data_IF_697747339801
#
_entry.id   IF_697747339801
#
_cell.length_a   1.000
_cell.length_b   1.000
_cell.length_c   1.000
_cell.angle_alpha   90.00
_cell.angle_beta   90.00
_cell.angle_gamma   90.00
#
_symmetry.space_group_name_H-M   'P 1'
#
loop_
_entity.id
_entity.type
_entity.pdbx_description
1 polymer ?
#
# COMPACT_ATOMS: atom_id res chain seq x y z
N UNK A 1 24.63 16.68 -1.61
CA UNK A 1 23.10 17.72 -1.04
C UNK A 1 23.51 19.05 -1.09
N UNK A 2 23.13 19.35 -2.20
CA UNK A 2 23.14 20.64 -3.00
C UNK A 2 21.36 21.27 -2.83
N UNK A 3 21.34 22.33 -2.52
CA UNK A 3 20.09 22.71 -2.14
C UNK A 3 19.11 23.30 -3.34
N UNK A 4 20.13 23.89 -3.88
CA UNK A 4 19.66 24.34 -5.50
C UNK A 4 19.09 23.17 -6.47
N UNK A 5 19.91 21.90 -6.24
CA UNK A 5 19.43 20.49 -6.78
C UNK A 5 18.42 19.88 -6.42
N UNK A 6 18.08 20.58 -5.08
CA UNK A 6 16.81 19.50 -4.48
C UNK A 6 15.47 20.51 -4.85
N UNK A 7 15.54 22.06 -4.88
CA UNK A 7 14.77 23.06 -4.98
C UNK A 7 13.76 22.75 -6.37
N UNK A 8 14.82 22.01 -7.75
CA UNK A 8 14.51 22.16 -9.18
C UNK A 8 14.04 20.47 -8.81
N UNK A 9 14.25 19.63 -8.21
CA UNK A 9 13.43 18.58 -7.58
C UNK A 9 12.14 18.35 -7.39
N UNK A 10 12.28 19.39 -6.55
CA UNK A 10 10.83 19.59 -5.79
C UNK A 10 9.99 19.75 -6.97
N UNK A 11 10.40 20.65 -7.57
CA UNK A 11 10.11 21.48 -8.81
C UNK A 11 9.38 20.62 -9.92
N UNK A 12 10.13 19.99 -10.56
CA UNK A 12 10.20 18.83 -11.27
C UNK A 12 8.99 17.59 -10.75
N UNK A 13 9.46 17.38 -8.95
CA UNK A 13 8.03 16.36 -8.64
C UNK A 13 6.56 17.19 -8.59
N UNK A 14 6.34 18.28 -8.19
CA UNK A 14 5.05 19.15 -8.36
C UNK A 14 4.74 19.17 -9.86
N UNK A 15 5.56 19.28 -10.85
CA UNK A 15 4.71 19.49 -12.06
C UNK A 15 4.52 18.71 -12.92
N UNK A 16 5.32 17.59 -12.34
CA UNK A 16 5.20 15.86 -13.39
C UNK A 16 4.06 15.31 -12.67
N UNK A 17 2.73 14.63 -13.42
CA UNK A 17 2.43 13.51 -13.08
C UNK A 17 2.35 12.23 -12.36
N UNK A 18 3.67 12.09 -13.07
CA UNK A 18 4.36 10.71 -12.91
C UNK A 18 5.76 10.84 -11.58
N UNK A 19 6.11 9.46 -11.08
CA UNK A 19 7.27 10.14 -10.27
C UNK A 19 8.43 10.44 -10.95
N UNK A 20 8.98 11.58 -10.45
CA UNK A 20 10.45 11.93 -11.41
C UNK A 20 11.40 10.66 -10.53
N UNK A 21 12.68 10.65 -11.74
CA UNK A 21 13.73 9.95 -11.23
C UNK A 21 14.35 10.72 -10.43
N UNK A 22 14.74 10.03 -9.20
CA UNK A 22 15.93 10.63 -7.87
C UNK A 22 17.20 10.62 -7.96
N UNK A 23 18.30 11.19 -7.94
CA UNK A 23 19.45 11.59 -7.86
C UNK A 23 20.15 10.29 -7.48
N UNK A 24 19.25 9.40 -6.05
CA UNK A 24 19.65 8.63 -5.56
C UNK A 24 18.18 7.39 -4.89
N UNK A 25 18.56 6.13 -5.41
CA UNK A 25 17.26 5.65 -5.36
C UNK A 25 16.94 5.68 -3.44
N UNK A 26 17.92 5.65 -2.40
CA UNK A 26 18.65 5.64 -0.83
C UNK A 26 18.44 7.03 -0.47
N UNK A 27 18.28 8.24 -0.84
CA UNK A 27 18.81 9.21 -0.64
C UNK A 27 17.92 9.66 0.90
N UNK A 28 16.80 9.09 1.11
CA UNK A 28 16.48 9.46 2.34
C UNK A 28 17.08 8.90 3.64
N UNK A 29 17.35 7.75 3.16
CA UNK A 29 18.16 6.74 3.98
C UNK A 29 19.61 7.24 4.63
N UNK A 30 20.29 7.63 3.29
CA UNK A 30 21.57 8.70 3.26
C UNK A 30 21.43 9.99 4.15
N UNK A 31 20.16 10.57 3.78
CA UNK A 31 19.91 11.88 4.08
C UNK A 31 20.09 11.55 5.61
N UNK A 32 18.83 10.85 6.49
CA UNK A 32 18.62 10.58 7.42
C UNK A 32 19.95 10.59 8.53
N UNK A 33 20.71 9.37 8.07
CA UNK A 33 21.75 8.87 8.53
C UNK A 33 22.93 10.11 8.64
N UNK A 34 23.17 10.55 7.34
CA UNK A 34 23.95 11.64 7.36
C UNK A 34 23.80 13.09 8.56
N UNK A 35 22.87 13.60 8.84
CA UNK A 35 21.91 14.60 9.13
C UNK A 35 21.70 13.87 10.96
N UNK A 36 22.01 12.75 11.36
CA UNK A 36 21.97 11.98 12.51
C UNK A 36 23.21 12.29 13.23
N UNK A 37 24.45 12.43 12.63
CA UNK A 37 25.89 12.00 12.93
C UNK A 37 26.63 13.77 12.31
N UNK A 38 26.48 14.52 11.31
CA UNK A 38 27.12 14.93 10.93
C UNK A 38 26.75 16.76 10.50
N UNK A 39 25.68 17.03 11.05
CA UNK A 39 24.95 17.86 10.49
C UNK A 39 25.08 19.18 10.94
N UNK A 40 26.22 19.22 11.59
CA UNK A 40 27.39 20.70 12.44
C UNK A 40 27.89 20.93 11.42
N UNK A 41 28.55 19.41 10.43
CA UNK A 41 30.00 19.69 9.63
C UNK A 41 28.90 20.42 8.37
N UNK A 42 27.86 20.36 7.55
CA UNK A 42 27.14 20.77 6.49
C UNK A 42 26.34 22.06 6.89
N UNK A 43 26.81 23.19 6.14
CA UNK A 43 26.52 24.40 5.57
C UNK A 43 25.04 24.64 5.03
N UNK A 44 23.61 25.05 5.92
CA UNK A 44 22.79 24.94 5.54
C UNK A 44 21.99 23.63 5.82
N UNK A 45 22.66 23.07 6.84
CA UNK A 45 21.93 21.74 7.32
C UNK A 45 20.04 21.55 7.29
N UNK A 46 19.48 22.47 7.79
CA UNK A 46 18.75 22.58 8.33
C UNK A 46 18.05 22.57 7.39
N UNK A 47 17.59 23.66 6.69
CA UNK A 47 17.42 23.82 5.01
C UNK A 47 17.29 22.65 3.87
N UNK A 48 18.49 21.92 3.96
CA UNK A 48 18.53 20.86 3.21
C UNK A 48 17.59 19.81 3.97
N UNK A 49 17.58 19.94 4.90
CA UNK A 49 16.82 18.59 5.75
C UNK A 49 15.19 18.98 5.69
N UNK A 50 14.56 20.39 5.56
CA UNK A 50 13.60 20.58 5.36
C UNK A 50 13.49 20.40 3.81
N UNK A 51 13.82 21.00 2.96
CA UNK A 51 13.78 20.35 1.39
C UNK A 51 13.57 18.99 1.34
N UNK A 52 14.47 17.87 1.66
CA UNK A 52 14.19 16.94 1.76
C UNK A 52 13.30 16.49 2.28
N UNK A 53 12.57 16.94 3.81
CA UNK A 53 11.26 16.39 4.01
C UNK A 53 10.11 17.15 3.18
N UNK A 54 10.28 18.48 2.44
CA UNK A 54 8.94 18.56 1.71
C UNK A 54 9.39 17.64 0.36
N UNK A 55 10.17 17.06 -0.14
CA UNK A 55 10.13 16.39 -1.36
C UNK A 55 9.90 15.05 -0.77
N UNK A 56 9.89 14.76 0.09
CA UNK A 56 9.34 13.07 0.52
C UNK A 56 7.88 12.96 0.75
N UNK A 57 7.59 14.47 1.52
CA UNK A 57 5.78 14.66 2.04
C UNK A 57 5.20 14.55 0.67
N UNK A 58 5.67 15.32 -0.21
CA UNK A 58 4.96 15.50 -1.53
C UNK A 58 5.00 14.30 -2.43
N UNK A 59 6.20 13.33 -2.24
CA UNK A 59 6.00 11.98 -3.15
C UNK A 59 4.93 10.97 -2.24
N UNK A 60 5.52 10.89 -1.08
CA UNK A 60 4.47 10.12 0.15
C UNK A 60 3.16 10.49 -0.39
N UNK A 61 2.71 11.56 -0.15
CA UNK A 61 1.06 12.27 -0.44
C UNK A 61 0.41 11.65 -2.33
N UNK A 62 1.54 11.74 -3.16
CA UNK A 62 1.37 11.51 -4.54
C UNK A 62 1.26 9.67 -4.74
N UNK A 63 2.22 9.16 -4.21
CA UNK A 63 1.91 7.35 -3.93
C UNK A 63 0.37 7.36 -3.30
N UNK A 64 0.27 7.80 -2.09
CA UNK A 64 -1.09 7.57 -1.59
C UNK A 64 -2.53 8.06 -2.63
N UNK A 65 -1.89 9.26 -2.75
CA UNK A 65 -3.20 9.26 -4.40
C UNK A 65 -3.36 8.07 -5.00
N UNK A 66 -2.40 8.25 -5.82
CA UNK A 66 -1.90 6.95 -6.69
C UNK A 66 -2.44 5.69 -6.46
N UNK A 67 -2.44 5.58 -5.43
CA UNK A 67 -2.68 4.16 -4.29
C UNK A 67 -4.82 4.14 -4.60
N UNK A 68 -5.07 5.50 -3.82
CA UNK A 68 -6.37 5.20 -3.55
C UNK A 68 -7.90 5.29 -5.39
N UNK A 69 -6.55 5.73 -5.97
CA UNK A 69 -7.01 5.99 -7.69
C UNK A 69 -7.10 4.16 -7.79
N UNK A 70 -6.11 3.09 -7.57
CA UNK A 70 -5.72 2.19 -7.99
C UNK A 70 -7.05 1.07 -7.92
N UNK A 71 -7.06 1.67 -6.33
CA UNK A 71 -8.20 0.59 -5.67
C UNK A 71 -9.52 1.01 -5.92
N UNK A 72 -9.90 1.88 -6.19
CA UNK A 72 -11.40 2.53 -6.86
C UNK A 72 -11.38 2.02 -8.53
N UNK A 73 -10.04 1.93 -9.23
CA UNK A 73 -9.91 1.39 -10.28
C UNK A 73 -10.62 -0.11 -10.31
N UNK A 74 -10.17 -0.92 -9.33
CA UNK A 74 -10.31 -2.17 -9.19
C UNK A 74 -9.08 -3.02 -8.77
N UNK A 75 -7.80 -2.44 -8.78
CA UNK A 75 -6.36 -2.91 -8.34
C UNK A 75 -6.09 -4.22 -9.10
N UNK A 76 -6.21 -4.04 -10.36
CA UNK A 76 -5.73 -5.25 -10.91
C UNK A 76 -4.29 -5.19 -11.89
N UNK A 77 -3.79 -3.98 -12.17
CA UNK A 77 -2.11 -3.63 -12.77
C UNK A 77 -2.04 -2.31 -12.38
N UNK A 78 -0.66 -1.94 -11.52
CA UNK A 78 -0.06 -0.73 -11.96
C UNK A 78 1.19 -0.96 -12.38
N UNK A 79 1.99 0.23 -13.60
CA UNK A 79 3.38 0.48 -13.27
C UNK A 79 3.69 1.42 -12.53
N UNK A 80 4.45 1.66 -11.61
CA UNK A 80 4.92 2.82 -10.97
C UNK A 80 6.48 2.46 -10.86
N UNK A 81 7.11 3.89 -11.83
CA UNK A 81 8.38 4.00 -12.11
C UNK A 81 8.95 5.42 -11.08
N UNK A 82 10.03 4.76 -11.19
CA UNK A 82 10.79 5.92 -9.95
C UNK A 82 10.14 6.10 -8.84
N UNK A 83 9.40 5.15 -8.22
CA UNK A 83 9.11 5.07 -6.31
C UNK A 83 10.49 4.54 -5.88
N UNK A 84 10.66 5.01 -5.04
CA UNK A 84 12.04 4.57 -3.69
C UNK A 84 11.51 3.72 -3.13
N UNK A 85 12.35 2.76 -2.72
CA UNK A 85 12.19 1.62 -1.70
C UNK A 85 11.23 2.04 -0.32
N UNK A 86 11.78 3.16 0.18
CA UNK A 86 11.64 3.75 1.36
C UNK A 86 10.01 4.19 1.15
N UNK A 87 9.80 5.02 0.32
CA UNK A 87 8.55 5.58 -0.10
C UNK A 87 7.07 3.90 -0.26
N UNK A 88 7.84 3.19 -0.75
CA UNK A 88 7.27 1.36 -1.18
C UNK A 88 6.67 1.48 0.43
N UNK A 89 7.97 1.07 1.28
CA UNK A 89 7.62 0.52 2.88
C UNK A 89 6.71 1.20 3.64
N UNK A 90 6.57 2.69 2.85
CA UNK A 90 5.52 3.51 3.91
C UNK A 90 3.79 3.16 3.39
N UNK A 91 3.84 2.97 2.49
CA UNK A 91 2.24 2.29 1.67
C UNK A 91 2.04 0.92 1.80
N UNK A 92 3.04 -0.13 1.80
CA UNK A 92 3.21 -1.49 1.79
C UNK A 92 1.67 -2.05 3.10
N UNK A 93 1.70 -1.87 4.34
CA UNK A 93 1.40 -2.61 5.18
C UNK A 93 -0.37 -2.58 4.89
N UNK A 94 -0.69 -1.00 4.97
CA UNK A 94 -1.93 -0.99 4.41
C UNK A 94 -2.82 -0.58 3.35
N UNK A 95 -1.87 -1.01 2.23
CA UNK A 95 -2.16 -0.79 0.68
C UNK A 95 -2.27 -2.82 0.45
N UNK A 96 -1.32 -3.53 1.06
CA UNK A 96 -1.34 -4.74 0.46
C UNK A 96 -2.70 -5.54 1.67
N UNK A 97 -2.98 -4.98 2.86
CA UNK A 97 -3.77 -5.79 3.24
C UNK A 97 -5.65 -4.98 2.90
N UNK A 98 -5.49 -3.75 2.51
CA UNK A 98 -6.85 -3.05 2.23
C UNK A 98 -6.90 -4.33 0.63
N UNK A 99 -6.15 -4.75 -0.61
CA UNK A 99 -6.15 -5.67 -1.71
C UNK A 99 -6.69 -7.10 -1.44
N UNK A 100 -6.09 -7.23 -0.68
CA UNK A 100 -6.04 -9.15 0.19
C UNK A 100 -7.76 -8.91 0.44
N UNK A 101 -8.15 -7.57 1.39
CA UNK A 101 -9.39 -7.95 1.76
C UNK A 101 -10.35 -7.49 0.79
N UNK A 102 -9.44 -6.67 -0.62
CA UNK A 102 -10.99 -6.00 -1.15
C UNK A 102 -11.02 -7.39 -2.65
N UNK A 103 -9.82 -8.39 -2.77
CA UNK A 103 -10.01 -9.84 -3.58
C UNK A 103 -10.25 -10.76 -2.66
N UNK A 104 -10.32 -10.63 -1.56
CA UNK A 104 -11.64 -11.53 -0.75
C UNK A 104 -12.71 -11.46 -1.28
N UNK A 105 -13.35 -10.25 -0.73
CA UNK A 105 -14.60 -9.74 -1.33
C UNK A 105 -15.31 -9.88 -2.41
N UNK A 106 -14.32 -9.77 -3.91
CA UNK A 106 -14.97 -9.76 -5.18
C UNK A 106 -14.24 -11.52 -5.51
N UNK A 107 -13.80 -12.50 -4.81
CA UNK A 107 -13.51 -13.49 -5.07
C UNK A 107 -15.08 -14.15 -5.22
N UNK A 108 -15.25 -14.92 -6.28
CA UNK A 108 -16.63 -15.35 -6.58
C UNK A 108 -16.98 -15.92 -4.99
N UNK A 109 -17.84 -16.43 -4.85
CA UNK A 109 -18.52 -17.78 -3.89
C UNK A 109 -18.68 -18.55 -4.49
N UNK A 110 -17.14 -19.26 -4.22
CA UNK A 110 -17.57 -21.16 -4.25
C UNK A 110 -18.91 -21.16 -3.74
N UNK A 111 -20.27 -21.80 -4.28
CA UNK A 111 -20.98 -22.11 -3.79
C UNK A 111 -20.89 -23.64 -3.47
N UNK A 112 -19.96 -23.82 -2.27
CA UNK A 112 -19.80 -25.16 -1.54
C UNK A 112 -21.05 -25.22 -0.72
N UNK A 113 -21.94 -26.24 -1.64
CA UNK A 113 -22.86 -27.14 -0.72
C UNK A 113 -22.53 -27.85 0.62
N UNK A 114 -23.34 -27.13 1.21
CA UNK A 114 -23.07 -27.09 2.56
C UNK A 114 -24.42 -26.84 3.51
N UNK A 115 -25.19 -27.73 2.64
CA UNK A 115 -26.90 -28.40 2.71
C UNK A 115 -27.18 -29.66 2.05
N UNK A 116 -26.13 -30.79 2.45
CA UNK A 116 -26.39 -32.00 3.16
C UNK A 116 -25.75 -32.76 4.18
N UNK A 117 -26.36 -31.96 5.36
CA UNK A 117 -26.44 -32.64 6.59
C UNK A 117 -27.52 -32.42 6.78
N UNK A 118 -28.66 -33.28 6.87
CA UNK A 118 -29.72 -33.96 7.20
C UNK A 118 -30.48 -35.32 6.55
N UNK A 119 -29.63 -36.45 6.82
CA UNK A 119 -30.79 -37.41 6.50
C UNK A 119 -30.22 -38.24 7.97
N UNK A 120 -30.89 -37.99 8.89
CA UNK A 120 -31.03 -38.89 9.92
C UNK A 120 -32.72 -39.06 10.14
N UNK A 121 -33.04 -40.13 9.09
CA UNK A 121 -34.44 -40.80 8.77
C UNK A 121 -34.09 -41.77 9.97
N UNK A 122 -34.86 -41.60 11.64
CA UNK A 122 -35.35 -42.56 12.05
C UNK A 122 -37.13 -43.10 12.13
N UNK A 123 -36.71 -44.00 11.69
CA UNK A 123 -38.19 -44.61 11.41
C UNK A 123 -38.56 -45.70 12.66
N UNK A 124 -39.89 -44.42 13.24
CA UNK A 124 -40.41 -45.30 14.06
C UNK A 124 -41.84 -46.28 13.84
N UNK A 125 -41.66 -47.45 13.27
CA UNK A 125 -42.85 -47.82 12.89
C UNK A 125 -44.00 -47.99 14.63
N UNK A 126 -45.30 -47.87 13.72
CA UNK A 126 -46.28 -47.63 14.63
C UNK A 126 -46.69 -49.22 14.79
N UNK A 127 -46.59 -50.11 15.65
CA UNK A 127 -47.27 -51.27 15.95
C UNK A 127 -48.45 -51.30 16.23
N UNK A 128 -49.77 -51.68 15.02
CA UNK A 128 -51.04 -51.76 15.18
C UNK A 128 -51.27 -52.98 15.85
N UNK A 129 -51.79 -53.10 17.21
CA UNK A 129 -51.95 -54.50 17.87
C UNK A 129 -53.88 -55.18 17.14
N UNK A 130 -53.61 -56.40 16.49
CA UNK A 130 -54.84 -57.07 16.23
C UNK A 130 -55.41 -57.60 17.35
N UNK A 131 -56.82 -57.02 17.16
CA UNK A 131 -57.51 -58.11 18.23
C UNK A 131 -58.58 -58.36 17.73
N UNK A 132 -59.28 -59.17 18.28
CA UNK A 132 -60.16 -60.48 17.97
C UNK A 132 -61.58 -60.43 17.21
#
# INVERSE_FOLDING_TARGET
MDIELLEQKLEEEKNSRFFTKMPNDHYMGIAHLIFGVAARDIDNSERIRTAIKDLWDLRVSKARSSADTFLKGGGRHAGIDFLTQMEICTLRPLLLDALDTTYRLNAPLEEGSFLNASSFVSQTQPSSSSSS
#
